data_IF_226478736244
#
_entry.id   IF_226478736244
#
_cell.length_a   1.000
_cell.length_b   1.000
_cell.length_c   1.000
_cell.angle_alpha   90.00
_cell.angle_beta   90.00
_cell.angle_gamma   90.00
#
_symmetry.space_group_name_H-M   'P 1'
#
loop_
_entity.id
_entity.type
_entity.pdbx_description
1 polymer ?
#
# COMPACT_ATOMS: atom_id res chain seq x y z
N UNK A 1 17.81 20.76 42.16
CA UNK A 1 17.27 19.73 41.93
C UNK A 1 17.14 19.65 39.95
N UNK A 2 18.13 18.93 39.80
CA UNK A 2 18.21 18.72 38.41
C UNK A 2 17.75 17.55 37.97
N UNK A 3 16.67 18.33 36.79
CA UNK A 3 15.92 17.05 36.28
C UNK A 3 16.74 17.15 34.89
N UNK A 4 17.52 15.83 34.24
CA UNK A 4 18.28 15.05 33.39
C UNK A 4 16.52 14.77 32.48
N UNK A 5 16.48 15.65 31.69
CA UNK A 5 15.90 15.31 30.32
C UNK A 5 16.40 13.72 29.38
N UNK A 6 15.77 12.85 29.39
CA UNK A 6 16.72 11.78 28.69
C UNK A 6 16.17 11.71 27.34
N UNK A 7 16.56 12.65 26.58
CA UNK A 7 16.06 11.88 25.00
C UNK A 7 16.74 10.92 24.57
N UNK A 8 16.09 9.66 23.99
CA UNK A 8 16.66 8.55 23.51
C UNK A 8 16.76 8.47 22.08
N UNK A 9 17.65 9.24 21.75
CA UNK A 9 17.95 9.31 20.90
C UNK A 9 18.55 7.68 20.56
N UNK A 10 17.26 7.03 19.56
CA UNK A 10 17.39 5.53 18.52
C UNK A 10 18.45 5.81 17.86
N UNK A 11 19.68 5.22 18.30
CA UNK A 11 20.81 5.12 17.34
C UNK A 11 20.90 4.15 16.12
N UNK A 12 21.00 4.94 15.21
CA UNK A 12 21.24 4.35 13.25
C UNK A 12 22.51 3.36 13.69
N UNK A 13 23.18 2.67 15.05
CA UNK A 13 23.83 1.94 14.81
C UNK A 13 23.23 -0.02 15.22
N UNK A 14 22.08 0.02 15.20
CA UNK A 14 21.59 -1.73 15.17
C UNK A 14 21.57 -2.61 13.93
N UNK A 15 21.59 -1.68 12.69
CA UNK A 15 21.27 -2.65 11.45
C UNK A 15 23.03 -3.25 10.98
N UNK A 16 24.20 -3.28 11.73
CA UNK A 16 25.62 -3.23 11.50
C UNK A 16 25.84 -5.06 11.23
N UNK A 17 25.12 -5.81 11.71
CA UNK A 17 25.55 -7.13 11.91
C UNK A 17 24.80 -8.21 11.74
N UNK A 18 23.42 -8.02 10.58
CA UNK A 18 22.59 -9.01 10.32
C UNK A 18 22.99 -9.23 8.52
N UNK A 19 23.50 -10.45 7.76
CA UNK A 19 23.48 -10.56 6.51
C UNK A 19 22.09 -10.14 5.81
N UNK A 20 22.50 -9.43 4.84
CA UNK A 20 21.05 -9.32 4.12
C UNK A 20 21.16 -9.99 3.01
N UNK A 21 20.18 -10.48 2.84
CA UNK A 21 19.68 -11.09 1.01
C UNK A 21 19.09 -10.30 0.01
N UNK A 22 18.77 -11.02 -1.26
CA UNK A 22 18.30 -10.56 -2.17
C UNK A 22 17.43 -12.26 -2.55
N UNK A 23 16.71 -12.31 -2.59
CA UNK A 23 15.53 -13.61 -2.89
C UNK A 23 15.14 -13.42 -3.95
N UNK A 24 15.20 -14.31 -5.33
CA UNK A 24 14.59 -14.21 -6.67
C UNK A 24 13.29 -15.37 -6.24
N UNK A 25 11.73 -14.71 -6.88
CA UNK A 25 10.75 -15.45 -6.76
C UNK A 25 10.50 -15.58 -8.10
N UNK A 26 9.89 -16.39 -9.46
CA UNK A 26 9.43 -16.59 -10.27
C UNK A 26 7.67 -17.05 -10.15
N UNK A 27 6.76 -15.94 -9.81
CA UNK A 27 5.78 -16.43 -10.00
C UNK A 27 4.30 -16.71 -10.97
N UNK A 28 3.92 -17.82 -11.85
CA UNK A 28 4.06 -18.07 -12.76
C UNK A 28 2.23 -17.49 -13.04
N UNK A 29 1.70 -17.11 -12.29
CA UNK A 29 0.45 -15.98 -12.29
C UNK A 29 0.40 -14.78 -11.67
N UNK A 30 1.06 -14.63 -11.78
CA UNK A 30 1.55 -12.80 -11.41
C UNK A 30 1.68 -12.10 -13.12
N UNK A 31 0.47 -11.85 -13.59
CA UNK A 31 0.49 -10.69 -14.88
C UNK A 31 -0.06 -9.72 -14.42
N UNK A 32 -0.78 -9.77 -13.80
CA UNK A 32 -1.46 -8.13 -13.62
C UNK A 32 -1.06 -7.07 -11.93
N UNK A 33 -1.03 -5.92 -12.16
CA UNK A 33 -1.15 -5.00 -10.69
C UNK A 33 -2.09 -5.30 -9.92
N UNK A 34 -3.01 -5.98 -9.75
CA UNK A 34 -3.65 -6.81 -8.72
C UNK A 34 -3.25 -7.93 -7.99
N UNK A 35 -2.49 -8.37 -8.63
CA UNK A 35 -1.32 -9.68 -8.29
C UNK A 35 0.13 -9.05 -7.75
N UNK A 36 0.15 -7.93 -7.46
CA UNK A 36 1.61 -7.55 -7.40
C UNK A 36 0.60 -6.79 -5.97
N UNK A 37 -0.33 -6.53 -5.62
CA UNK A 37 -0.82 -5.88 -4.78
C UNK A 37 -1.02 -6.38 -3.46
N UNK A 38 -1.59 -8.36 -3.85
CA UNK A 38 -1.85 -9.53 -2.98
C UNK A 38 -0.98 -9.63 -2.58
N UNK A 39 0.58 -9.93 -2.95
CA UNK A 39 1.50 -9.89 -2.71
C UNK A 39 2.26 -9.27 -1.54
N UNK A 40 2.11 -7.82 -2.04
CA UNK A 40 2.33 -6.37 -1.14
C UNK A 40 2.08 -6.74 0.02
N UNK A 41 0.61 -7.03 -0.22
CA UNK A 41 -0.13 -7.31 1.19
C UNK A 41 -0.27 -8.34 2.00
N UNK A 42 0.55 -9.28 1.68
CA UNK A 42 0.29 -10.73 2.24
C UNK A 42 1.94 -11.01 3.22
N UNK A 43 2.87 -10.28 2.15
CA UNK A 43 4.32 -9.69 2.76
C UNK A 43 4.29 -8.33 3.61
N UNK A 44 3.41 -7.94 3.87
CA UNK A 44 3.51 -6.82 4.55
C UNK A 44 3.40 -7.23 6.43
N UNK A 45 3.90 -6.28 7.39
CA UNK A 45 4.43 -6.60 8.24
C UNK A 45 5.03 -8.15 8.49
N UNK A 46 5.97 -8.55 7.82
CA UNK A 46 6.91 -9.35 7.94
C UNK A 46 8.17 -8.72 8.75
N UNK A 47 8.61 -9.57 9.73
CA UNK A 47 10.00 -8.72 10.82
C UNK A 47 10.79 -9.83 10.73
N UNK A 48 12.47 -9.31 10.12
CA UNK A 48 12.76 -8.01 10.28
C UNK A 48 12.65 -7.49 8.55
N UNK A 49 12.34 -6.26 8.51
CA UNK A 49 11.40 -5.56 7.07
C UNK A 49 11.81 -5.73 5.84
N UNK A 50 10.92 -6.57 5.02
CA UNK A 50 11.62 -6.98 3.44
C UNK A 50 11.05 -5.32 2.62
N UNK A 51 12.02 -5.47 1.45
CA UNK A 51 12.09 -4.82 0.51
C UNK A 51 11.54 -5.62 -1.25
N UNK A 52 10.43 -4.98 -1.88
CA UNK A 52 9.74 -5.43 -2.47
C UNK A 52 10.20 -5.04 -3.98
N UNK A 53 10.84 -5.80 -4.44
CA UNK A 53 10.81 -5.76 -6.23
C UNK A 53 10.31 -6.37 -7.22
N UNK A 54 9.01 -5.74 -8.21
CA UNK A 54 8.53 -6.69 -8.99
C UNK A 54 8.71 -6.26 -10.37
N UNK A 55 8.76 -7.06 -11.22
CA UNK A 55 8.93 -7.43 -12.40
C UNK A 55 7.63 -7.95 -13.17
N UNK A 56 6.39 -7.58 -13.79
CA UNK A 56 5.13 -8.14 -14.24
C UNK A 56 5.83 -8.76 -15.47
N UNK A 57 6.73 -7.83 -16.50
CA UNK A 57 6.70 -8.74 -17.56
C UNK A 57 7.25 -10.21 -17.78
N UNK A 58 8.13 -10.33 -16.42
CA UNK A 58 8.87 -11.44 -16.51
C UNK A 58 8.42 -12.66 -15.35
N UNK A 59 7.25 -11.79 -14.97
CA UNK A 59 6.53 -12.24 -13.60
C UNK A 59 7.31 -13.02 -12.51
N UNK A 60 8.34 -11.64 -11.96
CA UNK A 60 9.64 -11.86 -10.65
C UNK A 60 9.33 -11.33 -9.82
N UNK A 61 9.60 -11.58 -8.54
CA UNK A 61 9.53 -10.36 -7.49
C UNK A 61 10.95 -10.71 -6.88
N UNK A 62 11.46 -9.77 -6.59
CA UNK A 62 12.78 -10.24 -6.15
C UNK A 62 12.44 -9.41 -4.73
N UNK A 63 13.10 -10.30 -3.78
CA UNK A 63 12.57 -10.01 -2.20
C UNK A 63 13.86 -9.51 -1.36
N UNK A 64 14.10 -8.80 -0.79
CA UNK A 64 15.38 -7.60 -0.06
C UNK A 64 15.35 -7.96 1.26
N UNK A 65 15.96 -9.39 2.28
CA UNK A 65 15.40 -9.78 3.38
C UNK A 65 16.60 -9.75 4.19
N UNK A 66 16.39 -10.23 5.91
CA UNK A 66 17.40 -10.30 6.52
C UNK A 66 17.37 -12.34 7.17
N UNK A 67 17.13 -12.92 6.24
CA UNK A 67 17.27 -14.72 6.49
C UNK A 67 15.64 -14.92 7.42
N UNK A 68 14.44 -13.91 6.99
CA UNK A 68 13.62 -14.18 7.25
C UNK A 68 12.50 -15.15 5.92
N UNK A 69 13.62 -15.88 5.00
CA UNK A 69 13.50 -16.68 3.42
C UNK A 69 12.13 -17.48 4.12
N UNK A 70 11.86 -18.25 5.06
CA UNK A 70 10.79 -19.57 5.12
C UNK A 70 9.55 -18.45 5.54
N UNK A 71 9.38 -18.19 6.08
CA UNK A 71 8.00 -17.53 6.17
C UNK A 71 7.90 -16.70 5.00
N UNK A 72 8.86 -15.89 4.52
CA UNK A 72 7.94 -15.02 2.71
C UNK A 72 7.75 -16.11 2.02
N UNK A 73 8.44 -17.14 1.53
CA UNK A 73 8.09 -18.51 0.89
C UNK A 73 6.41 -19.19 1.49
N UNK A 74 6.53 -19.47 2.78
CA UNK A 74 5.19 -19.94 3.28
C UNK A 74 4.17 -19.30 3.01
N UNK A 75 4.43 -17.80 3.20
CA UNK A 75 3.30 -16.21 2.55
C UNK A 75 3.01 -16.12 1.23
N UNK A 76 3.92 -16.46 0.24
CA UNK A 76 4.00 -16.31 -0.97
C UNK A 76 3.25 -17.81 -1.64
N UNK A 77 3.33 -18.65 -1.26
CA UNK A 77 2.83 -20.39 -1.69
C UNK A 77 1.55 -20.28 -0.99
N UNK A 78 0.61 -19.72 -0.37
CA UNK A 78 -0.55 -19.44 0.45
C UNK A 78 -1.34 -19.10 -0.33
N UNK A 79 -0.75 -17.72 -1.58
CA UNK A 79 -1.53 -17.68 -1.95
C UNK A 79 -1.60 -17.72 -3.58
N UNK A 80 -1.20 -18.80 -4.03
CA UNK A 80 -1.54 -19.96 -4.94
C UNK A 80 -1.16 -19.18 -6.07
N UNK A 81 -0.31 -18.55 -6.44
CA UNK A 81 0.32 -17.59 -7.35
C UNK A 81 1.29 -18.31 -8.07
N UNK A 82 1.58 -19.54 -7.66
CA UNK A 82 2.80 -20.65 -8.61
C UNK A 82 4.23 -20.28 -8.22
N UNK A 83 4.32 -19.70 -6.92
CA UNK A 83 5.52 -18.90 -6.32
C UNK A 83 6.71 -19.68 -6.26
N UNK A 84 8.06 -19.64 -6.97
CA UNK A 84 8.67 -20.90 -6.68
C UNK A 84 9.83 -19.74 -6.82
N UNK A 85 10.87 -20.35 -5.68
CA UNK A 85 12.22 -19.65 -5.26
C UNK A 85 13.03 -20.19 -6.21
N UNK A 86 13.87 -19.21 -7.26
CA UNK A 86 14.74 -19.37 -7.98
C UNK A 86 16.14 -18.84 -7.62
N UNK A 87 16.63 -18.26 -6.89
CA UNK A 87 17.68 -17.90 -6.82
C UNK A 87 18.14 -16.98 -5.06
N UNK A 88 18.37 -17.35 -3.99
CA UNK A 88 19.24 -16.42 -3.31
C UNK A 88 20.38 -16.16 -3.11
N UNK A 89 20.91 -14.82 -2.60
CA UNK A 89 22.46 -14.35 -3.17
C UNK A 89 22.49 -13.25 -1.58
N UNK A 90 23.98 -13.21 -1.29
CA UNK A 90 23.97 -12.30 -0.36
C UNK A 90 23.73 -10.77 -1.19
N UNK A 91 23.51 -9.57 -0.03
CA UNK A 91 23.75 -8.60 -0.78
C UNK A 91 24.46 -7.32 0.63
N UNK A 92 24.96 -6.28 0.47
CA UNK A 92 25.11 -5.81 0.80
C UNK A 92 24.13 -4.99 1.81
N UNK A 93 24.42 -4.46 3.06
CA UNK A 93 23.10 -3.89 4.01
C UNK A 93 23.04 -2.44 2.98
N UNK A 94 23.55 -1.99 2.61
CA UNK A 94 23.28 -0.98 2.02
C UNK A 94 22.35 -1.04 0.71
N UNK A 95 22.60 -2.44 0.18
CA UNK A 95 21.47 -2.18 -0.73
C UNK A 95 20.34 -2.54 -0.57
N UNK A 96 20.07 -3.15 0.70
CA UNK A 96 18.62 -3.64 1.17
C UNK A 96 18.25 -1.88 1.74
N UNK A 97 18.60 -1.15 2.36
CA UNK A 97 18.75 -0.16 3.41
C UNK A 97 18.02 1.17 1.88
N UNK A 98 18.66 0.79 0.64
CA UNK A 98 18.51 1.42 -0.56
C UNK A 98 17.05 1.49 -1.56
N UNK A 99 16.89 -0.10 -1.27
CA UNK A 99 15.76 -0.71 -1.59
C UNK A 99 14.49 -0.29 -0.80
N UNK A 100 14.38 -0.48 0.57
CA UNK A 100 13.61 0.28 1.51
C UNK A 100 13.41 1.71 1.05
N UNK A 101 14.25 2.38 1.03
CA UNK A 101 13.87 3.48 0.89
C UNK A 101 13.16 4.19 -0.45
N UNK A 102 13.80 3.31 -1.73
CA UNK A 102 13.01 3.31 -2.97
C UNK A 102 11.37 3.08 -2.40
N UNK A 103 11.37 2.11 -1.78
CA UNK A 103 10.09 1.43 -1.70
C UNK A 103 9.24 2.48 -0.52
N UNK A 104 9.29 3.32 0.21
CA UNK A 104 9.21 4.09 0.96
C UNK A 104 8.65 5.48 0.14
N UNK A 105 9.71 5.94 -0.76
CA UNK A 105 9.46 7.15 -1.84
C UNK A 105 8.26 6.65 -2.49
N UNK A 106 8.02 5.73 -2.96
CA UNK A 106 6.84 5.44 -3.58
C UNK A 106 5.55 5.26 -3.15
N UNK A 107 5.71 4.84 -2.22
CA UNK A 107 4.51 4.87 -0.92
C UNK A 107 3.90 6.02 -0.66
N UNK A 108 5.43 7.32 -0.59
CA UNK A 108 4.86 8.70 -0.45
C UNK A 108 4.25 9.39 -1.73
N UNK A 109 4.88 8.77 -2.76
CA UNK A 109 3.97 9.33 -4.18
C UNK A 109 2.59 9.29 -4.46
N UNK A 110 2.37 7.80 -3.90
CA UNK A 110 1.13 7.44 -4.35
C UNK A 110 0.39 8.07 -3.15
N UNK A 111 0.58 8.27 -2.07
CA UNK A 111 -0.06 9.32 -0.64
C UNK A 111 -0.47 10.38 -1.28
N UNK A 112 0.57 11.02 -1.95
CA UNK A 112 -0.14 12.70 -2.65
C UNK A 112 -0.64 12.61 -3.89
N UNK A 113 -0.74 11.44 -4.33
CA UNK A 113 -1.63 11.69 -5.71
C UNK A 113 -3.21 11.37 -4.94
N UNK A 114 -3.03 10.13 -4.02
CA UNK A 114 -4.60 10.14 -3.62
C UNK A 114 -5.15 11.58 -2.54
N UNK A 115 -4.55 12.08 -2.15
CA UNK A 115 -4.28 13.50 -1.26
C UNK A 115 -4.92 14.31 -2.43
N UNK A 116 -4.39 14.60 -3.85
CA UNK A 116 -4.71 15.34 -4.60
C UNK A 116 -6.24 14.89 -5.34
N UNK A 117 -6.81 13.49 -5.40
CA UNK A 117 -7.88 12.76 -5.91
C UNK A 117 -8.57 13.39 -4.88
N UNK A 118 -8.35 12.96 -3.88
CA UNK A 118 -9.52 13.64 -2.63
C UNK A 118 -9.61 14.85 -2.58
N UNK A 119 -8.71 15.54 -2.36
CA UNK A 119 -9.58 17.28 -2.53
C UNK A 119 -9.68 17.75 -3.86
N UNK A 120 -9.75 17.25 -4.89
CA UNK A 120 -10.41 17.46 -6.24
C UNK A 120 -11.67 17.07 -5.99
N UNK A 121 -12.20 15.52 -5.79
CA UNK A 121 -13.16 15.35 -5.77
C UNK A 121 -14.01 15.66 -4.67
N UNK A 122 -13.34 15.42 -3.59
CA UNK A 122 -14.05 16.73 -2.47
C UNK A 122 -14.42 17.99 -2.92
N UNK A 123 -13.97 19.14 -3.39
CA UNK A 123 -14.40 20.00 -4.11
C UNK A 123 -15.45 20.09 -5.31
N UNK A 124 -15.25 19.29 -6.01
CA UNK A 124 -15.87 18.96 -6.96
C UNK A 124 -17.26 18.41 -6.44
N UNK A 125 -17.39 18.00 -5.33
CA UNK A 125 -18.69 17.35 -4.51
C UNK A 125 -19.85 18.84 -3.85
N UNK A 126 -18.47 19.86 -3.42
CA UNK A 126 -18.83 20.69 -2.93
C UNK A 126 -19.99 21.13 -4.14
N UNK A 127 -19.22 21.91 -5.22
CA UNK A 127 -19.81 22.89 -6.23
C UNK A 127 -21.33 21.76 -6.62
N UNK A 128 -20.80 21.28 -7.54
CA UNK A 128 -21.98 20.55 -7.78
C UNK A 128 -23.32 19.78 -6.97
N UNK A 129 -23.12 19.96 -5.53
CA UNK A 129 -24.57 19.96 -4.86
C UNK A 129 -24.76 21.41 -4.04
N UNK A 130 -23.88 22.25 -4.88
CA UNK A 130 -24.62 23.75 -4.55
C UNK A 130 -24.86 24.23 -5.79
N UNK A 131 -24.36 23.71 -6.66
CA UNK A 131 -25.01 24.93 -8.37
C UNK A 131 -26.42 24.03 -8.17
N UNK A 132 -25.94 22.70 -8.20
CA UNK A 132 -27.07 21.36 -8.22
C UNK A 132 -28.57 21.77 -7.67
N UNK A 133 -28.70 21.95 -6.31
CA UNK A 133 -29.32 22.80 -5.04
C UNK A 133 -29.96 23.89 -5.45
N UNK A 134 -29.15 25.25 -6.16
CA UNK A 134 -29.94 26.12 -6.64
C UNK A 134 -30.31 26.61 -7.99
N UNK A 135 -30.03 24.89 -8.97
CA UNK A 135 -30.87 25.16 -9.91
C UNK A 135 -31.87 24.30 -10.28
N UNK A 136 -31.94 23.57 -8.51
CA UNK A 136 -33.52 22.63 -8.64
C UNK A 136 -32.59 21.28 -9.70
N UNK A 137 -31.73 20.86 -9.98
CA UNK A 137 -31.34 19.96 -10.71
C UNK A 137 -31.11 18.74 -10.36
N UNK A 138 -31.76 17.37 -10.08
CA UNK A 138 -31.62 16.13 -9.58
C UNK A 138 -30.11 15.62 -10.33
N UNK A 139 -30.02 15.72 -11.52
CA UNK A 139 -29.20 15.20 -12.10
C UNK A 139 -27.50 15.68 -11.58
N UNK A 140 -27.31 16.70 -11.40
CA UNK A 140 -26.06 17.74 -10.69
C UNK A 140 -26.15 17.56 -8.95
N UNK A 141 -27.12 16.85 -8.96
CA UNK A 141 -27.50 16.12 -7.13
C UNK A 141 -26.52 15.19 -6.95
N UNK A 142 -27.22 14.06 -7.76
CA UNK A 142 -26.87 12.89 -8.71
C UNK A 142 -25.14 12.49 -8.88
N UNK A 143 -24.58 13.59 -9.93
CA UNK A 143 -23.48 13.68 -9.95
C UNK A 143 -22.62 14.21 -8.71
N UNK A 144 -22.87 15.18 -7.47
CA UNK A 144 -22.19 15.47 -6.99
C UNK A 144 -22.04 14.23 -5.71
N UNK A 145 -23.23 13.47 -5.76
CA UNK A 145 -23.49 12.07 -4.88
C UNK A 145 -22.05 10.94 -5.60
N UNK A 146 -21.59 11.02 -6.64
CA UNK A 146 -20.68 9.54 -7.25
C UNK A 146 -19.21 10.77 -7.16
N UNK A 147 -19.08 12.52 -7.06
CA UNK A 147 -17.73 12.83 -6.24
C UNK A 147 -17.39 12.65 -5.17
N UNK A 148 -18.42 12.19 -4.24
CA UNK A 148 -18.72 12.35 -2.58
C UNK A 148 -18.02 10.75 -2.26
N UNK A 149 -18.86 9.85 -3.10
CA UNK A 149 -18.48 7.96 -3.14
C UNK A 149 -16.86 8.12 -3.51
N UNK A 150 -16.50 8.64 -4.26
CA UNK A 150 -15.03 8.84 -5.12
C UNK A 150 -13.95 9.49 -4.26
N UNK A 151 -14.43 10.76 -3.48
CA UNK A 151 -13.43 11.24 -2.23
C UNK A 151 -13.21 10.32 -0.89
N UNK A 152 -14.57 9.39 -0.71
CA UNK A 152 -14.44 9.06 0.46
C UNK A 152 -13.72 7.15 0.14
N UNK A 153 -13.60 6.83 -1.08
CA UNK A 153 -12.80 5.93 -1.68
C UNK A 153 -11.10 6.58 -1.40
N UNK A 154 -11.07 7.65 -1.91
CA UNK A 154 -9.84 7.64 -1.92
C UNK A 154 -8.99 8.58 -0.22
N UNK A 155 -10.21 9.01 0.33
CA UNK A 155 -10.02 9.17 1.56
C UNK A 155 -9.25 8.04 2.58
N UNK A 156 -10.30 6.82 2.34
CA UNK A 156 -9.82 5.84 2.76
C UNK A 156 -8.47 4.59 2.78
N UNK A 157 -8.48 5.10 0.84
CA UNK A 157 -7.21 4.56 0.31
C UNK A 157 -6.20 5.00 1.45
N UNK A 158 -6.07 6.29 1.33
CA UNK A 158 -5.12 7.04 2.34
C UNK A 158 -4.71 7.13 3.50
N UNK A 159 -5.97 6.83 4.91
CA UNK A 159 -5.71 6.52 5.24
C UNK A 159 -5.48 5.06 5.86
N UNK A 160 -4.98 4.03 4.68
CA UNK A 160 -5.00 2.61 4.87
C UNK A 160 -3.06 2.62 4.34
N UNK A 161 -2.67 3.58 3.93
CA UNK A 161 -1.50 3.92 3.04
C UNK A 161 -0.51 3.48 4.38
N UNK A 162 0.63 2.91 4.41
CA UNK A 162 1.37 2.57 5.30
C UNK A 162 1.00 1.85 6.60
N UNK A 163 -0.31 1.50 7.06
CA UNK A 163 -1.09 0.98 7.96
C UNK A 163 -1.33 -0.48 7.56
N UNK A 164 -1.48 -1.58 8.94
CA UNK A 164 -1.40 -2.95 8.59
C UNK A 164 -2.53 -3.39 7.69
N UNK A 165 -2.46 -4.79 7.09
CA UNK A 165 -3.26 -4.96 6.19
C UNK A 165 -4.54 -5.70 6.44
N UNK A 166 -4.72 -5.70 7.73
CA UNK A 166 -6.04 -5.78 8.22
C UNK A 166 -7.30 -4.85 8.32
N UNK A 167 -6.52 -3.31 8.44
CA UNK A 167 -6.88 -2.06 8.02
C UNK A 167 -7.17 -1.59 6.86
N UNK A 168 -6.38 -1.65 5.95
CA UNK A 168 -6.53 -1.82 4.21
C UNK A 168 -8.03 -2.67 3.79
N UNK A 169 -7.84 -3.61 4.53
CA UNK A 169 -9.34 -5.16 3.76
C UNK A 169 -10.38 -3.96 4.33
N UNK A 170 -10.36 -3.54 6.16
CA UNK A 170 -11.69 -3.28 6.56
C UNK A 170 -12.21 -1.95 5.74
N UNK A 171 -11.17 -1.08 5.39
CA UNK A 171 -11.19 0.24 4.36
C UNK A 171 -11.79 -0.56 3.10
N UNK A 172 -11.35 -1.25 2.44
CA UNK A 172 -11.77 -1.49 1.34
C UNK A 172 -13.11 -1.98 1.52
N UNK A 173 -13.90 -2.86 2.51
CA UNK A 173 -14.92 -3.32 2.40
C UNK A 173 -15.77 -2.19 2.80
N UNK A 174 -15.72 -1.11 3.33
CA UNK A 174 -16.04 -0.06 3.65
C UNK A 174 -16.48 0.74 2.61
N UNK A 175 -15.59 0.68 1.97
CA UNK A 175 -15.63 1.43 0.78
C UNK A 175 -16.46 1.15 -0.33
N UNK A 176 -16.83 -0.27 -0.31
CA UNK A 176 -17.76 -1.39 -1.37
C UNK A 176 -19.26 -1.01 -0.56
N UNK A 177 -19.32 -0.88 0.43
CA UNK A 177 -20.71 -0.92 1.20
C UNK A 177 -21.41 0.11 1.06
N UNK A 178 -20.23 1.35 0.83
CA UNK A 178 -20.81 2.93 0.80
C UNK A 178 -21.12 2.99 -0.56
N UNK A 179 -20.88 2.50 -1.63
CA UNK A 179 -21.18 2.40 -3.10
C UNK A 179 -22.56 2.00 -3.10
N UNK A 180 -22.62 0.30 -3.08
CA UNK A 180 -23.50 -0.10 -2.84
C UNK A 180 -25.13 0.40 -2.61
N UNK A 181 -24.85 1.36 -0.84
CA UNK A 181 -25.62 1.61 -0.48
C UNK A 181 -26.10 3.11 -1.43
N UNK A 182 -25.11 4.17 -2.19
CA UNK A 182 -25.30 5.00 -3.09
C UNK A 182 -25.68 4.74 -4.03
N UNK A 183 -25.33 3.20 -4.95
CA UNK A 183 -26.21 2.32 -5.99
C UNK A 183 -27.98 2.06 -5.64
N UNK A 184 -27.87 2.40 -4.69
CA UNK A 184 -29.32 1.68 -4.41
C UNK A 184 -30.09 2.87 -4.24
N UNK A 185 -29.72 3.76 -3.84
CA UNK A 185 -30.36 5.27 -3.53
C UNK A 185 -30.52 5.93 -4.17
N UNK A 186 -30.10 6.07 -5.50
CA UNK A 186 -30.05 6.59 -6.86
C UNK A 186 -31.43 6.42 -7.75
#
# INVERSE_FOLDING_TARGET
MAESNHADTVTSGDYADHNSFVSKFHLAKMDCSSEERLVRMKLDGIQPEVALEFDLPQRTLQVFHQGNIDDITQRLESLNLGAKLTETREVKPADLSTALASQAETDQKEASILKWLLVINGAMFFIELTVGWIAQSTGLIADSLDMFADAAVYGVALYAVGRATSLKLRAAHFAGWLQLILAVGV
#
